data_IF_257468014940
#
_entry.id   IF_257468014940
#
_cell.length_a   1.000
_cell.length_b   1.000
_cell.length_c   1.000
_cell.angle_alpha   90.00
_cell.angle_beta   90.00
_cell.angle_gamma   90.00
#
_symmetry.space_group_name_H-M   'P 1'
#
loop_
_entity.id
_entity.type
_entity.pdbx_description
1 polymer ?
#
# COMPACT_ATOMS: atom_id res chain seq x y z
N UNK A 1 37.08 -63.13 -2.97
CA UNK A 1 37.25 -62.75 -1.66
C UNK A 1 38.17 -61.44 -0.97
N UNK A 2 37.70 -60.56 -0.36
CA UNK A 2 38.76 -59.60 0.01
C UNK A 2 39.20 -58.49 -0.72
N UNK A 3 38.00 -57.11 -0.52
CA UNK A 3 38.37 -55.77 -0.28
C UNK A 3 39.88 -55.77 0.29
N UNK A 4 40.25 -54.56 -0.64
CA UNK A 4 40.92 -53.24 0.40
C UNK A 4 41.34 -52.02 -0.59
N UNK A 5 40.51 -51.59 -0.40
CA UNK A 5 39.96 -50.07 -0.13
C UNK A 5 41.43 -49.16 0.54
N UNK A 6 42.10 -48.02 -0.13
CA UNK A 6 42.45 -46.80 0.62
C UNK A 6 43.47 -46.51 -0.59
N UNK A 7 42.98 -45.10 -0.79
CA UNK A 7 43.44 -43.63 -1.26
C UNK A 7 44.57 -43.85 -2.39
N UNK A 8 44.68 -42.92 -3.08
CA UNK A 8 45.85 -41.24 -3.04
C UNK A 8 45.27 -41.16 -4.85
N UNK A 9 44.98 -39.46 -4.43
CA UNK A 9 45.25 -38.56 -5.53
C UNK A 9 43.81 -37.62 -6.01
N UNK A 10 43.05 -37.43 -4.65
CA UNK A 10 42.28 -36.10 -5.39
C UNK A 10 43.77 -34.82 -5.47
N UNK A 11 43.26 -34.97 -6.96
CA UNK A 11 43.65 -33.54 -8.16
C UNK A 11 43.96 -33.54 -9.10
N UNK A 12 43.47 -32.89 -9.68
CA UNK A 12 43.78 -32.58 -11.59
C UNK A 12 42.57 -33.71 -12.22
N UNK A 13 41.50 -33.71 -12.98
CA UNK A 13 41.34 -32.94 -14.15
C UNK A 13 39.90 -32.18 -14.39
N UNK A 14 40.20 -30.76 -13.93
CA UNK A 14 38.90 -29.70 -14.37
C UNK A 14 39.17 -29.65 -15.65
N UNK A 15 38.62 -30.19 -16.56
CA UNK A 15 37.92 -30.56 -18.03
C UNK A 15 36.89 -31.88 -18.11
N UNK A 16 36.03 -30.96 -18.15
CA UNK A 16 34.67 -31.75 -19.03
C UNK A 16 33.40 -31.21 -18.40
N UNK A 17 32.28 -30.20 -19.27
CA UNK A 17 31.30 -30.44 -19.36
C UNK A 17 30.77 -29.29 -18.18
N UNK A 18 31.11 -27.53 -18.53
CA UNK A 18 30.69 -27.08 -18.03
C UNK A 18 29.98 -26.01 -19.53
N UNK A 19 28.98 -27.00 -19.81
CA UNK A 19 27.72 -26.12 -21.09
C UNK A 19 26.46 -26.31 -20.20
N UNK A 20 26.16 -25.66 -18.74
CA UNK A 20 25.05 -25.89 -18.35
C UNK A 20 24.43 -24.13 -18.51
N UNK A 21 23.95 -24.39 -19.90
CA UNK A 21 23.03 -23.26 -20.17
C UNK A 21 23.17 -21.94 -19.14
N UNK A 22 23.74 -20.92 -20.00
CA UNK A 22 23.31 -19.67 -19.80
C UNK A 22 22.30 -19.30 -20.43
N UNK A 23 21.08 -19.38 -19.61
CA UNK A 23 19.68 -18.60 -19.73
C UNK A 23 19.94 -17.31 -20.03
N UNK A 24 20.03 -16.65 -20.35
CA UNK A 24 19.99 -15.21 -20.91
C UNK A 24 19.05 -14.50 -20.06
N UNK A 25 19.55 -14.15 -19.04
CA UNK A 25 18.68 -13.31 -18.02
C UNK A 25 18.36 -12.08 -19.17
N UNK A 26 16.79 -12.41 -19.74
CA UNK A 26 16.42 -10.97 -20.32
C UNK A 26 16.18 -9.99 -19.38
N UNK A 27 17.40 -9.33 -19.31
CA UNK A 27 17.04 -8.51 -17.83
C UNK A 27 15.77 -7.61 -17.49
N UNK A 28 14.82 -7.39 -16.97
CA UNK A 28 13.34 -6.85 -17.46
C UNK A 28 13.55 -5.11 -17.72
N UNK A 29 14.73 -4.82 -17.56
CA UNK A 29 15.14 -3.12 -17.65
C UNK A 29 16.15 -2.88 -18.61
N UNK A 30 16.45 -3.89 -19.29
CA UNK A 30 17.76 -3.94 -20.04
C UNK A 30 19.15 -3.91 -19.23
N UNK A 31 20.07 -4.20 -19.90
CA UNK A 31 21.28 -3.86 -19.68
C UNK A 31 21.85 -2.29 -19.30
N UNK A 32 22.40 -2.50 -17.87
CA UNK A 32 22.71 -1.24 -16.72
C UNK A 32 21.49 -0.95 -16.00
N UNK A 33 20.05 -1.88 -15.68
CA UNK A 33 19.73 -1.78 -14.78
C UNK A 33 19.78 -2.77 -13.61
N UNK A 34 19.61 -2.28 -12.42
CA UNK A 34 19.97 -2.89 -11.40
C UNK A 34 18.41 -3.34 -10.52
N UNK A 35 18.27 -4.64 -10.16
CA UNK A 35 17.63 -5.30 -9.77
C UNK A 35 16.94 -5.28 -7.96
N UNK A 36 16.53 -4.46 -7.00
CA UNK A 36 16.99 -4.88 -5.82
C UNK A 36 15.74 -4.90 -4.83
N UNK A 37 16.22 -5.55 -3.84
CA UNK A 37 15.27 -5.23 -2.34
C UNK A 37 15.50 -3.77 -2.11
N UNK A 38 13.67 -3.05 -2.01
CA UNK A 38 14.04 -2.37 -1.43
C UNK A 38 14.61 -1.68 -0.07
N UNK A 39 15.39 -1.20 0.03
CA UNK A 39 16.11 -0.87 1.37
C UNK A 39 15.57 0.72 2.15
N UNK A 40 16.05 1.39 3.25
CA UNK A 40 15.83 2.53 3.77
C UNK A 40 16.45 3.52 3.20
N UNK A 41 17.58 3.61 3.11
CA UNK A 41 18.40 4.08 2.11
C UNK A 41 17.55 4.58 0.63
N UNK A 42 17.40 3.59 -0.03
CA UNK A 42 17.19 3.86 -1.46
C UNK A 42 15.21 4.75 -1.00
N UNK A 43 15.10 4.37 -0.15
CA UNK A 43 13.84 5.32 0.12
C UNK A 43 13.70 6.58 0.45
N UNK A 44 15.05 7.11 1.80
CA UNK A 44 15.51 8.19 1.77
C UNK A 44 16.16 8.66 0.87
N UNK A 45 17.07 7.99 -0.21
CA UNK A 45 17.91 8.68 -1.63
C UNK A 45 16.75 9.43 -2.41
N UNK A 46 15.33 8.34 -2.38
CA UNK A 46 14.48 9.05 -3.48
C UNK A 46 13.22 10.15 -3.21
N UNK A 47 12.69 10.11 -1.38
CA UNK A 47 12.35 10.82 -1.20
C UNK A 47 12.83 12.61 -0.93
N UNK A 48 14.12 12.21 -0.18
CA UNK A 48 15.12 13.51 -0.26
C UNK A 48 15.16 14.30 -1.07
N UNK A 49 15.62 13.30 -2.83
CA UNK A 49 15.57 14.27 -4.33
C UNK A 49 14.31 15.04 -4.25
N UNK A 50 13.42 14.48 -3.90
CA UNK A 50 12.08 15.40 -4.75
C UNK A 50 11.80 16.60 -2.98
N UNK A 51 12.02 16.64 -1.93
CA UNK A 51 11.99 17.48 -1.16
C UNK A 51 13.28 18.93 -1.45
N UNK A 52 14.11 18.29 -2.20
CA UNK A 52 15.41 18.85 -1.95
C UNK A 52 16.02 19.67 -0.73
N UNK A 53 16.36 20.89 -0.95
CA UNK A 53 16.60 21.64 0.28
C UNK A 53 15.88 21.91 1.33
N UNK A 54 14.59 21.97 1.22
CA UNK A 54 13.59 22.52 2.05
C UNK A 54 13.25 21.59 3.23
N UNK A 55 13.09 20.43 2.87
CA UNK A 55 12.84 19.89 3.65
C UNK A 55 13.57 18.32 3.50
N UNK A 56 13.81 17.48 4.58
CA UNK A 56 14.55 16.41 4.64
C UNK A 56 13.87 15.39 5.85
N UNK A 57 13.71 13.92 5.21
CA UNK A 57 13.33 12.64 5.72
C UNK A 57 14.41 12.24 6.07
N UNK A 58 14.00 11.16 7.18
CA UNK A 58 14.72 10.09 7.49
C UNK A 58 14.19 8.97 7.11
N UNK A 59 14.74 7.50 7.53
CA UNK A 59 13.89 6.29 7.07
C UNK A 59 14.52 4.91 7.91
N UNK A 60 13.73 4.88 8.38
CA UNK A 60 13.78 3.10 9.33
C UNK A 60 13.15 2.30 8.87
N UNK A 61 13.81 0.80 8.52
CA UNK A 61 12.47 0.01 8.28
C UNK A 61 12.75 -1.06 9.56
N UNK A 62 11.71 -1.81 9.59
CA UNK A 62 10.72 -2.39 10.78
C UNK A 62 11.77 -3.76 10.14
N UNK A 63 12.64 -4.23 10.64
CA UNK A 63 13.26 -5.88 10.78
C UNK A 63 12.66 -7.23 10.22
N UNK A 64 11.08 -6.83 11.00
CA UNK A 64 10.17 -7.80 11.55
C UNK A 64 8.86 -7.82 10.18
N UNK A 65 8.32 -6.40 10.38
CA UNK A 65 7.40 -6.70 9.86
C UNK A 65 7.63 -6.15 8.13
N UNK A 66 8.93 -5.15 7.88
CA UNK A 66 9.39 -4.79 6.75
C UNK A 66 8.78 -3.65 6.31
N UNK A 67 7.54 -2.86 7.49
CA UNK A 67 7.34 -1.82 7.40
C UNK A 67 8.38 -0.47 7.13
N UNK A 68 8.29 0.70 6.33
CA UNK A 68 9.47 1.68 6.46
C UNK A 68 8.71 2.82 7.28
N UNK A 69 9.21 3.45 8.50
CA UNK A 69 8.87 4.60 8.75
C UNK A 69 9.68 5.68 8.50
N UNK A 70 8.90 6.56 7.28
CA UNK A 70 9.50 8.02 6.59
C UNK A 70 8.97 9.12 8.26
N UNK A 71 10.53 9.96 8.86
CA UNK A 71 10.16 10.93 9.28
C UNK A 71 10.46 12.08 8.69
N UNK A 72 9.84 12.85 8.36
CA UNK A 72 9.55 14.52 7.58
C UNK A 72 10.36 15.08 9.01
N UNK A 73 11.33 16.45 8.57
CA UNK A 73 12.12 17.23 9.38
C UNK A 73 10.97 18.17 9.69
N UNK A 74 9.89 18.25 9.28
CA UNK A 74 8.56 18.98 9.51
C UNK A 74 7.87 18.06 10.23
N UNK A 75 8.12 17.20 11.16
CA UNK A 75 7.37 16.14 12.40
C UNK A 75 6.38 15.52 11.61
N UNK A 76 6.08 15.44 10.31
CA UNK A 76 5.21 14.11 9.49
C UNK A 76 5.71 13.13 9.58
N UNK A 77 4.99 12.05 9.68
CA UNK A 77 5.61 11.01 9.66
C UNK A 77 4.68 9.92 8.46
N UNK A 78 5.33 8.94 7.67
CA UNK A 78 4.36 7.93 7.33
C UNK A 78 4.97 6.49 7.57
N UNK A 79 4.21 5.69 7.68
CA UNK A 79 3.89 4.57 7.66
C UNK A 79 3.87 3.73 6.54
N UNK A 80 4.83 2.88 5.12
CA UNK A 80 4.73 2.26 3.98
C UNK A 80 5.71 0.92 3.89
N UNK A 81 5.27 0.59 2.89
CA UNK A 81 5.60 -0.62 2.49
C UNK A 81 6.25 -0.33 0.64
N UNK A 82 7.03 -1.02 -0.17
CA UNK A 82 7.67 -1.27 -0.71
C UNK A 82 6.66 -1.92 -1.19
N UNK A 83 6.29 -1.66 -2.50
CA UNK A 83 5.19 -2.35 -4.47
C UNK A 83 6.30 -2.68 -5.12
N UNK A 84 6.65 -4.12 -4.74
CA UNK A 84 7.89 -4.99 -5.66
C UNK A 84 9.10 -5.12 -5.32
N UNK A 85 10.04 -4.66 -6.44
CA UNK A 85 11.19 -4.57 -6.31
C UNK A 85 11.92 -3.16 -6.89
N UNK A 86 12.80 -2.27 -6.09
CA UNK A 86 13.49 -1.02 -6.22
C UNK A 86 14.44 -1.64 -7.99
N UNK A 87 14.19 -0.37 -8.67
CA UNK A 87 15.21 -0.38 -9.98
C UNK A 87 15.90 0.97 -9.71
N UNK A 88 17.14 0.30 -10.31
CA UNK A 88 18.17 1.42 -10.63
C UNK A 88 18.96 1.66 -11.75
N UNK A 89 18.41 2.61 -12.56
CA UNK A 89 19.20 2.61 -13.78
C UNK A 89 20.20 3.56 -14.24
N UNK A 90 21.48 3.22 -14.09
CA UNK A 90 22.33 3.60 -14.09
C UNK A 90 23.13 5.06 -15.64
N UNK A 91 22.21 4.84 -16.15
CA UNK A 91 22.56 5.79 -17.14
C UNK A 91 20.92 6.48 -17.51
N UNK A 92 19.88 6.25 -17.52
CA UNK A 92 19.16 7.38 -17.82
C UNK A 92 18.85 8.86 -16.76
N UNK A 93 19.06 9.87 -17.76
CA UNK A 93 18.83 10.86 -17.27
C UNK A 93 17.15 11.42 -17.52
N UNK A 94 16.90 10.86 -16.30
CA UNK A 94 15.13 11.09 -16.15
C UNK A 94 14.94 11.56 -15.16
N UNK A 95 13.84 12.37 -15.81
CA UNK A 95 13.24 13.95 -15.15
C UNK A 95 12.44 13.27 -13.84
N UNK A 96 12.52 13.61 -12.44
CA UNK A 96 11.67 13.61 -11.50
C UNK A 96 10.27 13.29 -12.00
N UNK A 97 9.84 12.08 -11.33
CA UNK A 97 8.47 11.74 -11.37
C UNK A 97 8.39 11.17 -9.93
N UNK A 98 6.80 11.87 -9.41
CA UNK A 98 6.13 11.70 -8.35
C UNK A 98 4.67 11.69 -8.76
N UNK A 99 4.25 10.61 -8.64
CA UNK A 99 2.86 10.24 -8.85
C UNK A 99 2.48 9.03 -8.24
N UNK A 100 0.95 9.64 -8.23
CA UNK A 100 0.10 8.28 -8.10
C UNK A 100 -0.23 6.80 -9.04
N UNK A 101 -0.36 5.86 -8.76
CA UNK A 101 -0.76 5.09 -9.97
C UNK A 101 -2.02 5.05 -9.67
N UNK A 102 -2.45 4.23 -10.71
CA UNK A 102 -4.24 3.77 -10.88
C UNK A 102 -4.85 3.27 -9.45
N UNK A 103 -4.21 2.29 -8.55
CA UNK A 103 -4.17 2.05 -7.61
C UNK A 103 -3.90 3.13 -6.09
N UNK A 104 -3.66 4.14 -6.28
CA UNK A 104 -3.39 4.98 -5.04
C UNK A 104 -2.21 4.47 -4.78
N UNK A 105 -0.85 3.57 -5.25
CA UNK A 105 0.39 3.90 -4.51
C UNK A 105 0.72 4.90 -5.22
N UNK A 106 2.17 5.03 -4.29
CA UNK A 106 3.08 6.41 -4.55
C UNK A 106 3.70 5.92 -5.42
N UNK A 107 4.47 6.51 -6.57
CA UNK A 107 5.26 5.85 -7.82
C UNK A 107 6.51 7.26 -7.51
N UNK A 108 7.62 6.96 -7.26
CA UNK A 108 9.21 7.91 -7.00
C UNK A 108 10.18 7.52 -8.23
N UNK A 109 10.44 8.61 -8.81
CA UNK A 109 11.37 8.23 -9.54
C UNK A 109 12.22 9.35 -8.86
N UNK A 110 13.63 9.06 -8.98
CA UNK A 110 14.62 10.23 -8.26
C UNK A 110 15.09 10.41 -9.75
N UNK A 111 16.02 11.54 -9.63
CA UNK A 111 17.18 12.26 -10.67
C UNK A 111 18.27 10.99 -10.65
N UNK A 112 18.64 10.45 -9.91
CA UNK A 112 19.81 9.05 -9.75
C UNK A 112 19.22 7.79 -10.56
N UNK A 113 18.37 7.98 -11.14
CA UNK A 113 17.47 6.81 -11.88
C UNK A 113 16.91 5.69 -11.17
N UNK A 114 16.50 5.63 -9.60
CA UNK A 114 15.70 5.19 -9.02
C UNK A 114 14.40 5.14 -9.27
N UNK A 115 13.49 4.25 -9.27
CA UNK A 115 12.47 3.85 -9.26
C UNK A 115 11.80 3.02 -8.07
N UNK A 116 11.25 3.68 -7.33
CA UNK A 116 10.30 2.83 -6.68
C UNK A 116 8.59 3.04 -5.73
N UNK A 117 8.32 2.02 -5.51
CA UNK A 117 6.71 2.53 -5.24
C UNK A 117 6.67 1.65 -4.27
N UNK A 118 5.33 2.84 -3.30
CA UNK A 118 5.30 2.56 -1.98
C UNK A 118 3.64 2.50 -2.04
N UNK A 119 3.02 1.74 -0.92
CA UNK A 119 1.61 2.18 -0.74
C UNK A 119 1.66 2.31 0.62
N UNK A 120 0.39 2.42 1.55
CA UNK A 120 0.23 2.53 2.74
C UNK A 120 0.45 0.61 3.46
N UNK A 121 0.92 1.11 4.77
CA UNK A 121 0.85 -0.09 5.36
C UNK A 121 0.70 0.04 7.38
N UNK A 122 0.28 -0.74 7.99
CA UNK A 122 -0.06 -1.16 9.49
C UNK A 122 1.42 -0.35 9.88
N UNK A 123 1.63 0.91 10.73
CA UNK A 123 2.93 0.58 11.44
C UNK A 123 3.26 -0.33 12.21
N UNK A 124 2.58 -1.27 12.44
CA UNK A 124 3.13 -2.90 13.05
C UNK A 124 1.64 -3.41 13.11
N UNK A 125 1.64 -4.52 12.08
CA UNK A 125 0.48 -4.93 11.33
C UNK A 125 -0.03 -6.23 12.83
N UNK A 126 0.72 -6.99 13.03
CA UNK A 126 0.65 -7.99 14.47
C UNK A 126 -0.13 -7.60 15.51
N UNK A 127 0.27 -6.18 15.58
CA UNK A 127 -0.08 -5.63 16.94
C UNK A 127 -1.39 -5.06 16.30
N UNK A 128 -1.57 -4.46 15.66
CA UNK A 128 -2.90 -3.79 15.47
C UNK A 128 -3.95 -5.13 15.04
N UNK A 129 -3.87 -6.20 14.60
CA UNK A 129 -4.73 -7.20 14.17
C UNK A 129 -4.63 -7.61 15.55
N UNK A 130 -4.24 -8.04 16.30
CA UNK A 130 -4.34 -8.02 17.83
C UNK A 130 -5.21 -7.42 18.94
N UNK A 131 -5.12 -5.64 18.28
CA UNK A 131 -5.69 -5.12 18.96
C UNK A 131 -7.37 -5.55 19.23
N UNK A 132 -7.50 -5.19 17.22
CA UNK A 132 -8.67 -5.74 16.97
C UNK A 132 -9.50 -6.59 17.38
N UNK A 133 -8.81 -7.90 17.16
CA UNK A 133 -9.11 -9.15 17.71
C UNK A 133 -9.65 -9.58 19.11
N UNK A 134 -8.88 -8.35 20.16
CA UNK A 134 -9.41 -8.32 21.05
C UNK A 134 -10.75 -7.31 21.89
N UNK A 135 -10.83 -6.30 20.61
CA UNK A 135 -12.12 -5.87 20.41
C UNK A 135 -12.92 -6.52 19.97
N UNK A 136 -12.78 -7.44 19.86
CA UNK A 136 -14.08 -8.93 18.74
C UNK A 136 -13.51 -8.68 17.68
N UNK A 137 -13.23 -7.57 16.80
CA UNK A 137 -13.31 -7.77 15.43
C UNK A 137 -13.52 -9.50 14.85
N UNK A 138 -14.41 -9.21 13.65
CA UNK A 138 -14.15 -10.99 13.04
C UNK A 138 -13.98 -11.01 11.73
N UNK A 139 -14.05 -11.90 11.17
CA UNK A 139 -13.73 -12.22 9.84
C UNK A 139 -13.12 -11.55 8.86
N UNK A 140 -12.07 -11.31 9.73
CA UNK A 140 -10.70 -10.98 9.03
C UNK A 140 -10.42 -11.30 7.33
N UNK A 141 -10.37 -10.49 6.90
CA UNK A 141 -9.95 -11.10 5.63
C UNK A 141 -8.79 -9.83 4.27
N UNK A 142 -7.49 -10.40 3.48
CA UNK A 142 -6.83 -9.60 3.53
C UNK A 142 -6.80 -9.71 1.78
N UNK A 143 -7.28 -8.22 1.07
CA UNK A 143 -7.26 -8.17 -0.35
C UNK A 143 -6.26 -7.15 0.05
N UNK A 144 -4.91 -7.65 -0.48
CA UNK A 144 -3.74 -6.82 -1.30
C UNK A 144 -3.22 -6.02 0.17
N UNK A 145 -3.44 -4.62 -0.10
CA UNK A 145 -3.61 -3.81 1.10
C UNK A 145 -4.61 -3.51 1.75
N UNK A 146 -5.71 -3.99 1.61
CA UNK A 146 -6.98 -3.84 2.71
C UNK A 146 -7.45 -4.96 3.39
N UNK A 147 -8.37 -4.45 4.28
CA UNK A 147 -8.95 -5.13 5.17
C UNK A 147 -10.31 -5.22 5.33
N UNK A 148 -11.00 -6.32 5.12
CA UNK A 148 -12.05 -7.03 5.05
C UNK A 148 -12.54 -7.23 6.18
N UNK A 149 -13.10 -6.95 7.48
CA UNK A 149 -13.50 -7.21 8.20
C UNK A 149 -15.25 -6.76 8.89
N UNK A 150 -15.44 -7.62 10.27
CA UNK A 150 -16.60 -7.52 10.75
C UNK A 150 -16.73 -6.63 11.94
N UNK A 151 -17.12 -6.05 11.82
CA UNK A 151 -17.17 -5.03 13.37
C UNK A 151 -17.66 -5.68 14.43
N UNK A 152 -17.93 -5.19 15.65
CA UNK A 152 -17.99 -6.00 17.19
C UNK A 152 -19.78 -5.36 16.89
N UNK A 153 -20.12 -5.02 16.27
CA UNK A 153 -21.29 -4.93 15.97
C UNK A 153 -22.36 -5.42 14.47
N UNK A 154 -21.23 -6.41 13.92
CA UNK A 154 -21.84 -7.19 12.92
C UNK A 154 -22.01 -6.70 11.38
N UNK A 155 -21.29 -5.15 11.61
CA UNK A 155 -20.94 -4.75 10.11
C UNK A 155 -20.06 -5.02 9.50
N UNK A 156 -19.86 -5.29 8.00
CA UNK A 156 -19.06 -5.34 7.14
C UNK A 156 -18.13 -4.26 6.64
N UNK A 157 -17.13 -4.42 6.78
CA UNK A 157 -16.07 -3.03 6.72
C UNK A 157 -15.45 -3.40 5.56
N UNK A 158 -14.77 -2.07 4.41
CA UNK A 158 -13.56 -2.40 4.06
C UNK A 158 -12.73 -0.96 4.64
N UNK A 159 -11.70 -1.98 5.14
CA UNK A 159 -10.94 -0.69 5.74
C UNK A 159 -9.19 -1.17 5.11
N UNK A 160 -8.70 0.57 5.36
CA UNK A 160 -7.00 0.29 5.07
C UNK A 160 -6.47 1.14 5.79
N UNK A 161 -5.24 1.13 6.41
CA UNK A 161 -4.39 1.97 6.96
C UNK A 161 -4.03 3.19 6.35
N UNK A 162 -4.34 4.71 6.79
CA UNK A 162 -3.76 5.44 6.40
C UNK A 162 -2.23 5.43 5.86
N UNK A 163 -1.33 6.66 4.95
CA UNK A 163 -0.26 6.21 5.23
C UNK A 163 0.19 7.32 6.29
N UNK A 164 0.15 8.84 6.20
CA UNK A 164 0.45 9.37 7.79
C UNK A 164 0.05 8.51 8.80
N UNK A 165 0.99 8.93 9.93
CA UNK A 165 0.66 8.66 11.24
C UNK A 165 1.26 9.56 12.06
N UNK A 166 0.34 9.43 12.99
CA UNK A 166 0.34 11.12 14.06
C UNK A 166 0.94 10.36 15.30
N UNK A 167 2.09 10.62 15.87
CA UNK A 167 3.19 10.90 17.07
C UNK A 167 1.88 11.32 18.18
N UNK A 168 1.82 10.46 19.54
CA UNK A 168 0.84 10.35 20.67
C UNK A 168 1.98 10.12 21.80
N UNK A 169 1.14 9.89 22.59
CA UNK A 169 1.80 9.39 23.59
C UNK A 169 2.07 7.70 23.93
N UNK A 170 3.06 7.20 24.58
CA UNK A 170 3.16 5.86 24.40
C UNK A 170 2.05 5.36 25.12
N UNK A 171 1.56 4.01 24.80
CA UNK A 171 0.09 3.43 25.95
C UNK A 171 1.22 2.01 26.61
N UNK A 172 0.44 1.57 27.10
CA UNK A 172 0.68 0.80 28.22
C UNK A 172 0.62 -0.92 26.76
N UNK A 173 -0.40 -0.62 26.02
CA UNK A 173 -0.33 -2.03 24.82
C UNK A 173 -1.27 -1.08 23.71
N UNK A 174 -1.10 -2.06 22.98
CA UNK A 174 -1.54 -1.37 21.42
C UNK A 174 -3.13 -1.00 21.81
N UNK A 175 -4.10 -0.51 20.93
CA UNK A 175 -5.35 -0.43 21.05
C UNK A 175 -6.17 0.46 19.84
N UNK A 176 -7.33 -0.32 19.87
CA UNK A 176 -8.24 0.25 18.64
C UNK A 176 -8.91 1.21 19.44
N UNK A 177 -9.49 2.46 18.69
CA UNK A 177 -10.12 2.97 19.37
C UNK A 177 -11.16 4.27 18.31
N UNK A 178 -12.19 5.05 18.15
CA UNK A 178 -12.50 6.23 17.59
C UNK A 178 -12.31 7.31 18.01
N UNK A 179 -11.99 8.13 16.80
CA UNK A 179 -11.93 9.77 17.47
C UNK A 179 -13.40 10.62 17.61
N UNK A 180 -13.06 11.70 18.00
CA UNK A 180 -14.81 12.62 17.99
C UNK A 180 -15.46 12.74 16.70
N UNK A 181 -14.65 12.45 15.16
CA UNK A 181 -15.27 12.45 13.97
C UNK A 181 -16.00 11.00 14.00
N UNK A 182 -16.12 9.95 14.62
CA UNK A 182 -16.00 8.69 14.53
C UNK A 182 -15.50 7.67 13.71
N UNK A 183 -13.93 8.36 13.49
CA UNK A 183 -13.44 7.53 12.34
C UNK A 183 -11.97 6.72 13.68
N UNK A 184 -12.13 5.03 13.34
CA UNK A 184 -11.22 4.12 13.16
C UNK A 184 -9.89 4.79 13.52
N UNK A 185 -9.04 4.45 14.54
CA UNK A 185 -7.56 4.38 14.78
C UNK A 185 -7.30 3.36 15.50
N UNK A 186 -6.09 2.93 15.17
CA UNK A 186 -5.17 2.47 16.14
C UNK A 186 -3.62 2.96 16.92
N UNK A 187 -3.92 3.14 18.52
CA UNK A 187 -2.59 3.40 19.18
C UNK A 187 -1.82 2.68 19.27
N UNK A 188 -0.59 2.31 18.68
CA UNK A 188 0.56 1.61 18.81
C UNK A 188 1.24 2.30 20.67
N UNK A 189 1.61 0.79 21.03
CA UNK A 189 2.09 1.15 22.58
C UNK A 189 3.83 1.69 22.65
N UNK A 190 4.07 2.42 21.29
CA UNK A 190 5.43 3.10 21.16
C UNK A 190 5.07 4.23 20.75
N UNK A 191 3.72 4.81 20.91
CA UNK A 191 2.99 6.27 21.04
C UNK A 191 2.89 6.32 19.72
N UNK A 192 2.86 5.88 18.34
CA UNK A 192 2.41 6.11 17.19
C UNK A 192 0.44 6.13 17.31
N UNK A 193 0.10 6.56 16.52
CA UNK A 193 -1.21 6.78 15.81
C UNK A 193 -1.65 6.76 14.71
N UNK A 194 -2.62 5.66 14.10
CA UNK A 194 -2.60 5.18 12.79
C UNK A 194 -4.31 5.45 12.46
N UNK A 195 -4.83 5.98 11.93
CA UNK A 195 -6.45 5.85 11.26
C UNK A 195 -6.57 4.71 10.31
N UNK A 196 -7.81 4.25 10.60
CA UNK A 196 -8.50 3.16 9.32
C UNK A 196 -9.18 4.05 8.65
N UNK A 197 -8.63 4.00 7.42
CA UNK A 197 -9.70 4.44 6.48
C UNK A 197 -10.59 3.78 5.60
N UNK A 198 -11.91 4.28 5.64
CA UNK A 198 -12.86 3.45 4.23
C UNK A 198 -11.95 2.96 3.15
N UNK A 199 -12.01 1.73 2.94
CA UNK A 199 -11.11 1.55 1.23
C UNK A 199 -12.71 1.28 0.35
N UNK A 200 -12.30 1.32 -0.92
CA UNK A 200 -13.45 0.43 -1.78
C UNK A 200 -13.24 -0.80 -1.78
N UNK A 201 -14.25 -1.55 -1.91
CA UNK A 201 -14.83 -2.85 -1.83
C UNK A 201 -13.89 -3.36 -3.33
N UNK A 202 -14.19 -2.86 -4.25
CA UNK A 202 -13.26 -3.60 -5.71
C UNK A 202 -13.60 -2.06 -5.78
N UNK A 203 -12.13 -1.68 -6.07
CA UNK A 203 -11.42 -0.12 -6.96
C UNK A 203 -11.76 -0.01 -8.16
N UNK A 204 -10.70 -1.47 -8.88
CA UNK A 204 -11.09 -1.44 -10.26
C UNK A 204 -12.41 -1.32 -10.90
N UNK A 205 -13.47 -2.05 -10.28
CA UNK A 205 -14.36 -1.77 -10.47
C UNK A 205 -15.02 -0.44 -10.46
N UNK A 206 -14.73 -0.05 -9.16
CA UNK A 206 -15.32 1.55 -8.80
C UNK A 206 -14.91 2.57 -9.75
N UNK A 207 -13.49 2.73 -10.24
CA UNK A 207 -12.85 3.15 -11.04
C UNK A 207 -13.18 3.26 -12.85
N UNK A 208 -13.44 1.69 -13.23
CA UNK A 208 -13.93 2.14 -14.57
C UNK A 208 -15.27 2.32 -14.82
N UNK A 209 -15.94 1.95 -13.93
CA UNK A 209 -17.54 2.50 -13.68
C UNK A 209 -17.74 4.29 -14.02
N UNK A 210 -16.53 4.95 -12.93
CA UNK A 210 -16.60 5.86 -13.40
C UNK A 210 -16.24 6.52 -14.37
N UNK A 211 -14.91 6.11 -15.25
CA UNK A 211 -14.51 6.25 -16.56
C UNK A 211 -15.35 6.11 -17.33
N UNK A 212 -16.58 4.87 -17.61
CA UNK A 212 -17.94 4.79 -18.27
C UNK A 212 -18.58 5.54 -18.16
N UNK A 213 -19.28 5.94 -17.03
CA UNK A 213 -19.98 6.79 -17.22
C UNK A 213 -19.92 8.16 -17.02
N UNK A 214 -19.04 8.78 -16.79
CA UNK A 214 -18.68 10.13 -16.76
C UNK A 214 -17.47 10.32 -18.20
N UNK A 215 -16.78 9.50 -18.42
CA UNK A 215 -15.97 9.60 -19.70
C UNK A 215 -14.41 10.84 -18.87
N UNK A 216 -14.54 10.62 -17.32
CA UNK A 216 -13.96 11.85 -16.50
C UNK A 216 -12.29 11.04 -15.77
N UNK A 217 -11.52 11.69 -15.34
CA UNK A 217 -10.04 11.05 -14.36
C UNK A 217 -10.24 10.82 -13.46
N UNK A 218 -10.78 9.46 -12.64
CA UNK A 218 -10.43 9.45 -11.09
C UNK A 218 -9.28 9.52 -10.98
N UNK A 219 -9.52 10.14 -9.60
CA UNK A 219 -8.12 10.34 -8.90
C UNK A 219 -8.10 9.55 -7.41
N UNK A 220 -7.17 8.55 -6.97
CA UNK A 220 -7.61 8.51 -5.57
C UNK A 220 -6.15 8.90 -5.05
N UNK A 221 -6.15 9.32 -3.60
CA UNK A 221 -5.32 10.14 -2.82
C UNK A 221 -4.67 9.24 -1.91
N UNK A 222 -3.89 9.52 -1.33
CA UNK A 222 -3.17 8.94 -0.10
C UNK A 222 -4.12 8.97 1.17
N UNK A 223 -5.02 10.03 1.37
CA UNK A 223 -5.76 10.08 2.23
C UNK A 223 -6.76 9.25 2.20
N UNK A 224 -6.88 8.16 1.19
CA UNK A 224 -8.18 7.80 1.20
C UNK A 224 -9.61 8.51 0.78
N UNK A 225 -9.03 9.28 0.03
CA UNK A 225 -10.06 10.19 -0.35
C UNK A 225 -10.54 9.75 -2.17
N UNK A 226 -11.47 10.53 -2.93
CA UNK A 226 -11.70 9.70 -4.54
C UNK A 226 -11.68 11.17 -4.75
N UNK A 227 -11.38 11.44 -5.80
CA UNK A 227 -11.63 12.76 -6.51
C UNK A 227 -12.10 12.62 -8.37
N UNK A 228 -13.08 13.23 -8.72
CA UNK A 228 -13.58 13.31 -10.00
C UNK A 228 -13.44 14.55 -10.84
N UNK A 229 -13.44 14.78 -11.70
CA UNK A 229 -12.82 16.10 -12.24
C UNK A 229 -15.23 16.16 -13.54
N UNK A 230 -15.94 16.81 -13.03
CA UNK A 230 -17.09 16.81 -13.63
C UNK A 230 -17.06 18.42 -14.71
N UNK A 231 -17.54 18.13 -15.58
CA UNK A 231 -17.53 19.82 -16.28
C UNK A 231 -16.86 21.04 -15.51
N UNK A 232 -15.04 20.68 -14.93
CA UNK A 232 -14.23 21.32 -15.08
C UNK A 232 -14.19 21.37 -13.60
N UNK A 233 -15.26 21.19 -12.80
CA UNK A 233 -15.05 21.52 -11.12
C UNK A 233 -14.47 20.02 -10.69
N UNK A 234 -13.57 20.34 -9.94
CA UNK A 234 -13.29 18.75 -8.97
C UNK A 234 -14.28 18.62 -7.83
N UNK A 235 -14.47 17.55 -8.09
CA UNK A 235 -15.48 17.43 -6.58
C UNK A 235 -14.92 15.82 -5.85
N UNK A 236 -14.88 16.22 -4.86
CA UNK A 236 -14.37 15.13 -3.97
C UNK A 236 -15.05 13.95 -2.38
N UNK A 237 -14.81 12.94 -2.81
CA UNK A 237 -15.68 12.05 -2.15
C UNK A 237 -14.72 10.85 -1.13
N UNK A 238 -15.33 10.81 -0.21
CA UNK A 238 -14.70 9.71 0.38
C UNK A 238 -16.22 8.46 0.64
N UNK A 239 -15.23 7.35 1.18
CA UNK A 239 -16.33 6.34 1.21
C UNK A 239 -16.28 5.95 2.78
N UNK A 240 -17.75 5.10 2.53
CA UNK A 240 -17.97 4.97 4.31
C UNK A 240 -17.64 3.77 4.63
N UNK A 241 -16.86 3.88 5.62
CA UNK A 241 -16.37 2.34 5.82
C UNK A 241 -17.20 0.73 6.01
N UNK A 242 -18.52 1.19 6.05
CA UNK A 242 -19.39 0.30 5.99
C UNK A 242 -20.33 -0.53 5.25
N UNK A 243 -20.19 -1.30 4.39
CA UNK A 243 -20.54 -1.77 3.09
C UNK A 243 -22.30 -2.64 3.36
N UNK A 244 -23.06 -2.22 2.76
CA UNK A 244 -24.11 -3.13 2.66
C UNK A 244 -24.45 -4.20 1.84
N UNK A 245 -24.83 -5.62 1.79
CA UNK A 245 -25.52 -6.51 0.95
C UNK A 245 -26.79 -6.52 0.92
N UNK A 246 -27.42 -5.68 -0.27
CA UNK A 246 -28.13 -5.91 -0.99
C UNK A 246 -29.41 -7.18 -1.42
N UNK A 247 -28.39 -8.24 -1.49
CA UNK A 247 -28.64 -9.32 -2.51
C UNK A 247 -29.15 -9.06 -3.92
N UNK A 248 -29.50 -7.80 -4.53
CA UNK A 248 -29.95 -7.56 -5.63
C UNK A 248 -28.99 -7.22 -6.66
N UNK A 249 -29.03 -8.08 -7.52
CA UNK A 249 -27.92 -8.49 -8.88
C UNK A 249 -28.14 -7.39 -9.60
N UNK A 250 -29.37 -6.16 -9.86
CA UNK A 250 -30.04 -5.63 -10.43
C UNK A 250 -29.03 -5.15 -11.65
N UNK A 251 -27.86 -4.04 -11.40
CA UNK A 251 -27.37 -3.78 -11.93
C UNK A 251 -26.15 -2.98 -11.43
N UNK A 252 -24.53 -3.32 -11.36
CA UNK A 252 -23.37 -2.19 -11.04
C UNK A 252 -23.50 -0.49 -11.65
N UNK A 253 -23.56 -0.36 -10.50
CA UNK A 253 -23.01 1.19 -10.74
C UNK A 253 -23.53 2.21 -9.08
N UNK A 254 -23.31 3.03 -9.70
CA UNK A 254 -24.30 4.58 -8.71
C UNK A 254 -25.60 4.69 -8.61
N UNK A 255 -25.77 4.59 -7.64
CA UNK A 255 -27.61 4.94 -7.67
C UNK A 255 -28.09 5.92 -5.82
N UNK A 256 -28.74 6.66 -6.27
CA UNK A 256 -29.35 7.22 -4.82
C UNK A 256 -30.60 6.12 -3.97
N UNK A 257 -30.35 6.21 -2.80
CA UNK A 257 -31.35 5.81 -1.67
C UNK A 257 -31.50 6.53 -0.76
N UNK A 258 -32.68 7.40 -0.46
CA UNK A 258 -32.74 8.10 0.29
C UNK A 258 -31.72 9.39 0.65
N UNK A 259 -31.39 10.28 -0.84
CA UNK A 259 -30.86 11.19 -0.51
C UNK A 259 -29.23 10.56 -0.40
N UNK A 260 -28.89 9.81 -0.12
CA UNK A 260 -27.58 9.33 -0.35
C UNK A 260 -27.01 8.42 -1.33
N UNK A 261 -25.87 8.97 -1.66
CA UNK A 261 -25.32 8.33 -3.14
C UNK A 261 -24.35 7.12 -2.82
N UNK A 262 -24.34 5.85 -3.18
CA UNK A 262 -24.15 4.90 -3.30
C UNK A 262 -23.53 3.93 -4.39
N UNK A 263 -22.45 3.21 -4.54
CA UNK A 263 -21.71 2.46 -5.23
C UNK A 263 -22.23 0.97 -5.07
N UNK A 264 -23.13 0.46 -5.66
CA UNK A 264 -23.27 -1.25 -6.17
C UNK A 264 -21.85 -2.06 -7.13
N UNK A 265 -21.22 -2.88 -6.23
CA UNK A 265 -20.16 -3.79 -7.08
C UNK A 265 -20.86 -5.22 -7.21
N UNK A 266 -19.86 -5.74 -8.86
CA UNK A 266 -20.92 -6.89 -9.03
C UNK A 266 -21.45 -8.12 -8.21
N UNK A 267 -20.73 -8.01 -7.27
CA UNK A 267 -21.04 -9.05 -5.86
C UNK A 267 -22.04 -9.01 -5.43
N UNK A 268 -22.86 -7.61 -5.52
CA UNK A 268 -23.94 -7.45 -4.96
C UNK A 268 -23.83 -6.56 -3.42
N UNK A 269 -22.10 -5.98 -3.14
CA UNK A 269 -22.31 -5.15 -1.88
C UNK A 269 -22.39 -4.21 -2.42
N UNK A 270 -22.68 -2.64 -1.40
CA UNK A 270 -22.91 -1.65 -1.88
C UNK A 270 -22.16 -0.70 -0.89
N UNK A 271 -21.71 0.27 -1.25
CA UNK A 271 -20.65 1.32 -0.18
C UNK A 271 -21.30 2.86 -0.23
N UNK A 272 -21.26 3.51 0.46
CA UNK A 272 -21.88 4.77 0.66
C UNK A 272 -20.64 5.77 -0.02
N UNK A 273 -20.87 7.00 -0.78
CA UNK A 273 -20.07 7.39 -1.33
C UNK A 273 -20.36 9.35 -0.56
N UNK A 274 -19.79 9.73 0.32
CA UNK A 274 -19.82 10.90 0.80
C UNK A 274 -19.44 12.13 0.28
N UNK A 275 -19.88 13.16 -0.04
CA UNK A 275 -19.09 14.19 -0.50
C UNK A 275 -18.16 14.86 0.90
N UNK A 276 -16.93 15.29 0.41
CA UNK A 276 -16.04 16.19 1.02
C UNK A 276 -16.12 17.97 0.77
N UNK A 277 -17.16 18.45 1.62
CA UNK A 277 -17.53 20.03 1.41
C UNK A 277 -15.76 21.01 1.32
#
# INVERSE_FOLDING_TARGET
MKQHIFTIVVFLTVAFCSTLYAAADEFPCGENCQVNYTTAQDIEEAINDFLGNQLSATVTRNAETGVFTVTFSDGRVLSTISVGLTLRAQNMLQQRHMGETEDGQLRLRSRSGLQIQLRNAFHDEPAAIGAMLRERWRNMEWFRNRLEIESPSGERMCLEPAMEIIPGQPSADTTLATDENGRLFVRYRDGFQQHLQACAHDMIQLRDQVRTLLREQLQLHTDGTISVRVAGQLLRYRLEATLRWSNILDHPGFFMEQNRLYFRYRDGWEQELVPLS
#
